data_IF_148254627498
#
_entry.id   IF_148254627498
#
_cell.length_a   1.000
_cell.length_b   1.000
_cell.length_c   1.000
_cell.angle_alpha   90.00
_cell.angle_beta   90.00
_cell.angle_gamma   90.00
#
_symmetry.space_group_name_H-M   'P 1'
#
loop_
_entity.id
_entity.type
_entity.pdbx_description
1 polymer ?
#
# COMPACT_ATOMS: atom_id res chain seq x y z
N UNK A 1 6.72 10.99 6.40
CA UNK A 1 6.12 10.22 7.48
C UNK A 1 6.76 9.29 7.78
N UNK A 2 7.10 9.23 8.89
CA UNK A 2 7.97 7.63 9.38
C UNK A 2 6.76 6.41 9.64
N UNK A 3 7.37 5.68 8.83
CA UNK A 3 6.24 3.99 8.95
C UNK A 3 5.99 3.70 10.70
N UNK A 4 4.84 3.75 11.37
CA UNK A 4 4.05 3.27 13.03
C UNK A 4 4.22 1.21 12.37
N UNK A 5 5.06 1.08 13.09
CA UNK A 5 4.60 -1.04 12.83
C UNK A 5 3.87 -1.39 14.30
N UNK A 6 2.99 -1.75 14.30
CA UNK A 6 2.52 -2.74 15.34
C UNK A 6 2.10 -4.22 14.64
N UNK A 7 1.93 -5.03 15.71
CA UNK A 7 1.72 -6.40 15.19
C UNK A 7 0.01 -6.20 15.09
N UNK A 8 -0.16 -7.34 13.65
CA UNK A 8 -1.20 -7.44 13.17
C UNK A 8 -2.44 -7.54 13.99
N UNK A 9 -2.18 -8.45 15.15
CA UNK A 9 -3.18 -8.92 16.06
C UNK A 9 -3.88 -8.18 16.92
N UNK A 10 -3.00 -7.00 17.34
CA UNK A 10 -2.94 -5.63 18.01
C UNK A 10 -3.54 -5.16 17.39
N UNK A 11 -3.72 -5.00 16.09
CA UNK A 11 -4.22 -3.85 15.74
C UNK A 11 -5.63 -3.88 14.94
N UNK A 12 -6.32 -5.10 15.18
CA UNK A 12 -7.59 -5.76 14.47
C UNK A 12 -8.35 -5.46 16.17
N UNK A 13 -7.82 -4.92 17.44
CA UNK A 13 -8.92 -4.29 18.21
C UNK A 13 -8.87 -3.09 17.90
N UNK A 14 -8.15 -2.16 17.53
CA UNK A 14 -8.96 -0.24 17.30
C UNK A 14 -9.59 -0.50 16.07
N UNK A 15 -9.96 -1.75 14.88
CA UNK A 15 -10.65 -1.20 13.52
C UNK A 15 -11.97 -1.52 13.65
N UNK A 16 -12.54 -0.49 13.12
CA UNK A 16 -14.08 -0.78 13.47
C UNK A 16 -14.95 -1.89 12.60
N UNK A 17 -15.27 -2.68 13.19
CA UNK A 17 -15.92 -3.56 13.14
C UNK A 17 -16.98 -3.95 11.90
N UNK A 18 -17.84 -2.68 11.66
CA UNK A 18 -18.85 -2.63 10.66
C UNK A 18 -18.44 -1.50 9.85
N UNK A 19 -19.09 -1.53 8.96
CA UNK A 19 -19.10 -0.12 7.77
C UNK A 19 -17.95 -0.59 6.67
N UNK A 20 -18.00 0.63 5.71
CA UNK A 20 -16.89 0.69 4.51
C UNK A 20 -15.97 1.57 5.04
N UNK A 21 -14.41 1.32 5.77
CA UNK A 21 -13.48 1.85 6.07
C UNK A 21 -12.12 1.90 5.60
N UNK A 22 -11.63 2.77 5.07
CA UNK A 22 -10.35 2.54 4.60
C UNK A 22 -9.09 2.80 5.69
N UNK A 23 -8.62 1.82 5.87
CA UNK A 23 -7.37 1.90 7.07
C UNK A 23 -6.50 2.36 6.10
N UNK A 24 -5.61 3.73 7.20
CA UNK A 24 -4.12 4.23 6.42
C UNK A 24 -3.11 4.70 7.43
N UNK A 25 -1.95 4.64 7.14
CA UNK A 25 -1.53 5.59 7.66
C UNK A 25 -1.09 7.19 6.66
N UNK A 26 -1.30 8.21 7.42
CA UNK A 26 -1.27 9.63 6.33
C UNK A 26 -1.03 10.30 7.30
N UNK A 27 -0.05 11.60 6.68
CA UNK A 27 -0.55 12.97 7.22
C UNK A 27 -0.50 14.33 6.67
N UNK A 28 -0.77 15.13 6.61
CA UNK A 28 -1.42 16.33 5.69
C UNK A 28 -0.77 16.24 4.22
N UNK A 29 0.45 15.77 4.24
CA UNK A 29 1.05 15.60 2.92
C UNK A 29 0.98 14.25 1.96
N UNK A 30 0.92 13.38 2.63
CA UNK A 30 1.12 12.35 2.05
C UNK A 30 0.47 10.82 2.60
N UNK A 31 0.01 9.79 1.88
CA UNK A 31 -0.81 8.33 2.17
C UNK A 31 0.30 7.10 2.36
N UNK A 32 0.64 6.55 3.32
CA UNK A 32 1.22 4.97 2.47
C UNK A 32 0.23 3.79 2.07
N UNK A 33 0.95 3.59 0.96
CA UNK A 33 0.04 2.79 0.63
C UNK A 33 0.73 1.55 -0.08
N UNK A 34 -0.08 0.03 0.47
CA UNK A 34 0.80 -1.03 -0.63
C UNK A 34 -0.13 -0.93 -2.22
N UNK A 35 1.42 -1.25 -2.74
CA UNK A 35 0.64 -1.67 -4.50
C UNK A 35 1.43 -3.15 -4.67
N UNK A 36 0.63 -3.40 -5.05
CA UNK A 36 1.20 -4.61 -6.31
C UNK A 36 1.64 -3.81 -7.53
N UNK A 37 2.46 -4.52 -7.89
CA UNK A 37 3.42 -4.62 -9.25
C UNK A 37 3.24 -5.92 -10.02
N UNK A 38 3.30 -5.66 -11.51
CA UNK A 38 3.25 -6.65 -12.57
C UNK A 38 4.63 -7.05 -12.41
N UNK A 39 4.85 -8.02 -13.02
CA UNK A 39 5.92 -9.39 -12.70
C UNK A 39 7.37 -8.36 -13.54
N UNK A 40 7.08 -7.52 -14.74
CA UNK A 40 7.76 -6.97 -15.53
C UNK A 40 8.70 -5.85 -14.73
N UNK A 41 7.63 -5.16 -14.30
CA UNK A 41 8.29 -3.87 -13.26
C UNK A 41 8.94 -4.10 -12.05
N UNK A 42 8.29 -5.65 -11.08
CA UNK A 42 9.10 -6.21 -10.22
C UNK A 42 10.61 -6.34 -10.84
N UNK A 43 10.70 -7.21 -11.86
CA UNK A 43 11.97 -7.81 -12.31
C UNK A 43 13.05 -6.53 -12.91
N UNK A 44 12.39 -5.08 -13.44
CA UNK A 44 13.16 -4.52 -14.01
C UNK A 44 13.60 -3.65 -12.68
N UNK A 45 12.89 -3.42 -11.99
CA UNK A 45 13.49 -2.81 -10.59
C UNK A 45 14.13 -3.55 -9.98
N UNK A 46 14.28 -4.77 -9.70
CA UNK A 46 15.12 -5.53 -9.24
C UNK A 46 16.24 -5.53 -9.76
N UNK A 47 16.54 -6.13 -11.19
CA UNK A 47 17.64 -5.96 -11.93
C UNK A 47 18.30 -4.25 -12.01
N UNK A 48 17.57 -3.77 -11.92
CA UNK A 48 18.25 -2.06 -11.75
C UNK A 48 18.31 -1.20 -11.15
N UNK A 49 17.93 -1.54 -9.75
CA UNK A 49 18.08 -0.52 -8.76
C UNK A 49 17.22 1.02 -8.95
N UNK A 50 16.05 0.49 -9.63
CA UNK A 50 14.95 2.21 -9.72
C UNK A 50 14.03 1.43 -10.93
N UNK A 51 12.90 2.30 -10.75
CA UNK A 51 11.65 2.18 -11.59
C UNK A 51 12.12 2.92 -12.83
N UNK A 52 11.57 1.52 -13.86
CA UNK A 52 11.57 2.15 -15.07
C UNK A 52 10.73 0.95 -16.02
N UNK A 53 11.13 1.38 -17.56
CA UNK A 53 10.90 0.08 -18.30
C UNK A 53 9.23 0.21 -18.18
N UNK A 54 8.43 -1.19 -18.08
CA UNK A 54 6.78 -0.45 -18.11
C UNK A 54 6.25 -0.20 -16.75
N UNK A 55 7.42 0.84 -15.74
CA UNK A 55 6.58 1.62 -14.68
C UNK A 55 6.11 2.51 -15.55
N UNK A 56 5.24 3.45 -15.31
CA UNK A 56 4.82 4.94 -15.39
C UNK A 56 4.00 5.73 -14.30
N UNK A 57 4.13 6.46 -13.89
CA UNK A 57 3.79 7.40 -13.08
C UNK A 57 2.50 8.28 -13.82
N UNK A 58 2.00 8.34 -14.68
CA UNK A 58 0.80 9.34 -15.36
C UNK A 58 -0.27 7.83 -15.24
N UNK A 59 -0.19 6.52 -15.47
CA UNK A 59 -1.07 5.89 -15.20
C UNK A 59 -1.65 5.77 -13.85
N UNK A 60 -3.15 5.27 -14.34
CA UNK A 60 -4.06 5.21 -13.51
C UNK A 60 -3.26 3.37 -12.60
N UNK A 61 -3.82 3.38 -11.05
CA UNK A 61 -3.68 2.51 -10.43
C UNK A 61 -4.45 2.19 -9.25
N UNK A 62 -4.82 1.19 -9.53
CA UNK A 62 -5.62 0.14 -8.45
C UNK A 62 -5.00 0.37 -6.98
N UNK A 63 -5.25 0.85 -5.75
CA UNK A 63 -4.91 0.59 -4.43
C UNK A 63 -5.30 -0.75 -3.66
N UNK A 64 -4.75 -1.03 -3.40
CA UNK A 64 -5.91 -2.48 -2.35
C UNK A 64 -6.11 -1.80 -1.14
N UNK A 65 -7.15 -1.57 -0.71
CA UNK A 65 -7.60 -1.65 0.90
C UNK A 65 -7.37 -2.69 1.53
N UNK A 66 -6.97 -2.28 2.77
CA UNK A 66 -6.80 -3.19 3.47
C UNK A 66 -8.55 -3.88 4.15
N UNK A 67 -8.78 -5.28 3.72
CA UNK A 67 -10.05 -5.20 3.73
C UNK A 67 -9.72 -6.27 5.73
N UNK A 68 -11.13 -6.22 6.39
CA UNK A 68 -11.53 -6.66 7.74
C UNK A 68 -11.88 -7.75 7.88
N UNK A 69 -12.48 -7.77 6.77
CA UNK A 69 -13.33 -9.32 6.92
C UNK A 69 -12.90 -10.36 6.45
N UNK A 70 -11.13 -10.83 6.64
CA UNK A 70 -10.76 -11.54 5.89
C UNK A 70 -9.99 -12.67 7.53
#
# INVERSE_FOLDING_TARGET
>A
MKLNLKKYKEQLQDWQEKGYHIMAQYDEDKIIVYQSYRKEIGNFAIKNQYFGGAFSLERMTWIKPINIDQ
#
